data_IF_251322083950
#
_entry.id   IF_251322083950
#
_cell.length_a   1.000
_cell.length_b   1.000
_cell.length_c   1.000
_cell.angle_alpha   90.00
_cell.angle_beta   90.00
_cell.angle_gamma   90.00
#
_symmetry.space_group_name_H-M   'P 1'
#
loop_
_entity.id
_entity.type
_entity.pdbx_description
1 polymer ?
#
# COMPACT_ATOMS: atom_id res chain seq x y z
N UNK A 1 -24.24 5.88 2.60
CA UNK A 1 -23.26 4.94 2.98
C UNK A 1 -22.19 5.05 2.81
N UNK A 2 -21.44 4.99 3.60
CA UNK A 2 -19.64 5.41 3.65
C UNK A 2 -19.25 4.42 3.40
N UNK A 3 -18.48 3.66 2.12
CA UNK A 3 -18.15 2.69 1.21
C UNK A 3 -16.87 3.04 1.60
N UNK A 4 -15.84 2.54 2.70
CA UNK A 4 -14.09 2.52 2.74
C UNK A 4 -14.02 1.96 1.50
N UNK A 5 -13.44 2.57 0.31
CA UNK A 5 -12.55 1.90 -0.61
C UNK A 5 -11.51 1.39 -0.16
N UNK A 6 -11.79 0.13 -0.45
CA UNK A 6 -10.81 -1.35 -0.17
C UNK A 6 -9.19 -0.88 -0.91
N UNK A 7 -8.71 -0.20 -1.00
CA UNK A 7 -7.73 -0.07 -2.13
C UNK A 7 -6.32 -0.71 -1.25
N UNK A 8 -5.47 -0.22 -1.67
CA UNK A 8 -3.23 -0.74 -1.50
C UNK A 8 -3.53 0.73 -0.64
N UNK A 9 -4.01 1.95 -1.02
CA UNK A 9 -3.26 3.46 0.07
C UNK A 9 -3.77 3.22 1.55
N UNK A 10 -4.99 2.36 1.63
CA UNK A 10 -5.78 2.34 3.30
C UNK A 10 -5.45 1.00 3.95
N UNK A 11 -4.78 0.27 3.20
CA UNK A 11 -4.19 -1.36 3.25
C UNK A 11 -3.18 -1.16 4.40
N UNK A 12 -3.57 -2.23 6.03
CA UNK A 12 -1.85 -2.06 6.73
C UNK A 12 -0.68 -2.87 5.73
N UNK A 13 -1.29 -3.83 4.98
CA UNK A 13 -0.24 -4.43 4.57
C UNK A 13 0.73 -3.66 3.27
N UNK A 14 0.07 -2.22 3.02
CA UNK A 14 0.78 -1.26 2.02
C UNK A 14 1.77 -0.61 2.61
N UNK A 15 2.68 -0.16 1.98
CA UNK A 15 3.47 0.93 2.33
C UNK A 15 4.12 1.77 1.08
N UNK A 16 3.95 3.19 1.06
CA UNK A 16 4.34 3.68 0.17
C UNK A 16 5.71 3.95 -0.05
N UNK A 17 5.85 3.89 -1.29
CA UNK A 17 7.30 3.74 -2.06
C UNK A 17 7.59 5.55 -1.95
N UNK A 18 9.14 5.56 -1.42
CA UNK A 18 9.53 6.85 -1.05
C UNK A 18 9.35 7.52 -2.35
N UNK A 19 9.23 8.63 -2.25
CA UNK A 19 9.57 9.81 -3.99
C UNK A 19 8.26 9.70 -4.92
N UNK A 20 7.43 8.84 -4.90
CA UNK A 20 6.19 8.13 -5.72
C UNK A 20 4.87 8.19 -4.80
N UNK A 21 3.88 9.28 -5.08
CA UNK A 21 2.82 9.17 -4.76
C UNK A 21 1.73 8.55 -4.54
N UNK A 22 2.06 7.71 -6.13
CA UNK A 22 0.88 6.78 -6.10
C UNK A 22 0.91 5.32 -6.41
N UNK A 23 2.25 5.10 -5.59
CA UNK A 23 2.88 3.33 -5.55
C UNK A 23 3.20 3.38 -4.35
N UNK A 24 3.24 1.84 -4.10
CA UNK A 24 3.95 1.69 -2.42
C UNK A 24 3.69 0.11 -2.68
N UNK A 25 4.63 -0.68 -2.00
CA UNK A 25 5.13 -2.05 -1.63
C UNK A 25 3.82 -2.40 -1.04
N UNK A 26 3.07 -3.75 -1.80
CA UNK A 26 2.70 -4.48 -1.21
C UNK A 26 3.30 -5.51 -0.20
N UNK A 27 2.98 -5.79 1.20
CA UNK A 27 3.63 -7.05 1.70
C UNK A 27 2.73 -7.67 2.57
N UNK A 28 1.70 -8.11 1.60
CA UNK A 28 1.24 -9.25 1.89
C UNK A 28 1.75 -10.22 1.96
N UNK A 29 2.69 -10.73 0.85
CA UNK A 29 2.94 -11.63 -0.06
C UNK A 29 4.26 -11.71 0.29
N UNK A 30 5.22 -12.31 0.65
CA UNK A 30 6.67 -12.51 0.62
C UNK A 30 7.69 -11.06 -0.56
N UNK A 31 8.52 -10.76 -0.39
CA UNK A 31 9.15 -10.43 -1.41
C UNK A 31 9.30 -11.58 -2.50
N UNK A 32 9.72 -11.30 -3.51
CA UNK A 32 9.88 -11.62 -4.66
C UNK A 32 11.74 -12.01 -5.63
N UNK A 33 12.39 -12.76 -5.74
CA UNK A 33 13.38 -12.74 -6.35
C UNK A 33 13.51 -11.63 -7.91
N UNK A 34 14.12 -10.80 -8.16
CA UNK A 34 14.13 -10.04 -9.25
C UNK A 34 15.60 -10.42 -10.03
N UNK A 35 15.67 -10.89 -11.09
CA UNK A 35 17.14 -10.50 -11.69
C UNK A 35 17.36 -9.73 -12.66
N UNK A 36 18.66 -8.70 -12.41
CA UNK A 36 19.35 -8.14 -13.03
C UNK A 36 20.09 -8.33 -13.95
N UNK A 37 19.80 -8.55 -15.64
CA UNK A 37 20.57 -9.10 -16.64
C UNK A 37 21.24 -10.88 -16.04
N UNK A 38 22.07 -11.30 -17.03
CA UNK A 38 22.20 -12.69 -17.15
C UNK A 38 23.64 -12.56 -16.09
N UNK A 39 24.01 -11.75 -15.30
CA UNK A 39 25.43 -11.89 -15.16
C UNK A 39 25.56 -11.12 -13.69
N UNK A 40 24.07 -11.65 -13.14
CA UNK A 40 23.73 -11.44 -11.51
C UNK A 40 23.70 -10.52 -10.38
N UNK A 41 23.26 -9.62 -10.14
CA UNK A 41 22.93 -9.25 -8.90
C UNK A 41 21.65 -9.62 -8.91
N UNK A 42 20.99 -10.42 -7.95
CA UNK A 42 19.90 -11.05 -7.16
C UNK A 42 19.37 -9.82 -6.34
N UNK A 43 18.39 -9.58 -6.23
CA UNK A 43 17.69 -8.20 -5.72
C UNK A 43 16.10 -8.74 -5.16
N UNK A 44 15.67 -8.84 -3.80
CA UNK A 44 14.83 -9.27 -3.73
C UNK A 44 13.74 -8.24 -3.46
N UNK A 45 12.46 -8.05 -4.20
CA UNK A 45 11.46 -6.64 -3.76
C UNK A 45 10.13 -7.15 -3.77
N UNK A 46 9.49 -6.10 -2.62
CA UNK A 46 8.40 -6.53 -2.61
C UNK A 46 7.35 -5.83 -3.93
N UNK A 47 5.89 -7.02 -4.58
CA UNK A 47 5.54 -6.09 -5.39
C UNK A 47 5.64 -5.10 -5.22
N UNK A 48 5.29 -4.22 -6.33
CA UNK A 48 4.98 -2.70 -6.40
C UNK A 48 3.65 -2.54 -7.30
N UNK A 49 2.60 -2.30 -6.61
CA UNK A 49 1.15 -1.90 -6.98
C UNK A 49 0.69 -0.31 -6.74
N UNK A 50 -0.43 0.26 -7.32
CA UNK A 50 -0.69 1.68 -7.52
C UNK A 50 -1.38 1.41 -5.88
N UNK A 51 -1.90 2.77 -5.71
CA UNK A 51 -2.55 3.36 -4.38
C UNK A 51 -4.43 2.81 -4.29
N UNK A 52 -4.62 2.99 -5.42
CA UNK A 52 -5.95 2.31 -5.70
C UNK A 52 -6.15 1.27 -6.27
N UNK A 53 -5.18 0.23 -6.16
CA UNK A 53 -5.20 -1.49 -6.62
C UNK A 53 -6.23 -1.86 -5.45
N UNK A 54 -6.71 -2.91 -5.81
CA UNK A 54 -6.84 -4.16 -4.52
C UNK A 54 -6.89 -5.68 -5.10
N UNK A 55 -6.16 -6.11 -4.18
CA UNK A 55 -5.60 -7.48 -4.61
C UNK A 55 -6.86 -8.95 -3.88
N UNK A 56 -7.70 -8.32 -3.01
CA UNK A 56 -8.40 -9.38 -2.47
C UNK A 56 -8.23 -9.87 -0.88
N UNK A 57 -6.94 -9.15 -0.57
CA UNK A 57 -6.39 -9.09 0.37
C UNK A 57 -6.74 -8.17 1.76
N UNK A 58 -7.52 -6.99 1.33
CA UNK A 58 -7.76 -5.87 2.20
C UNK A 58 -7.62 -5.54 3.69
N UNK A 59 -6.70 -5.08 4.67
CA UNK A 59 -6.88 -5.16 5.76
C UNK A 59 -6.70 -3.65 6.15
N UNK A 60 -7.90 -3.13 7.00
CA UNK A 60 -7.96 -1.85 7.47
C UNK A 60 -6.70 -1.52 8.04
N UNK A 61 -5.81 -0.29 7.40
CA UNK A 61 -4.79 0.64 8.32
C UNK A 61 -5.63 1.70 9.55
N UNK A 62 -5.31 1.50 10.53
CA UNK A 62 -5.59 2.33 11.85
C UNK A 62 -5.30 4.08 11.13
N UNK A 63 -4.02 3.95 10.25
CA UNK A 63 -3.37 5.27 10.19
C UNK A 63 -4.57 6.34 9.11
N UNK A 64 -5.91 5.95 9.00
CA UNK A 64 -6.20 6.84 8.40
C UNK A 64 -7.53 7.47 8.75
N UNK A 65 -7.41 7.05 10.36
CA UNK A 65 -8.93 7.87 10.86
C UNK A 65 -8.82 8.82 11.42
N UNK A 66 -7.75 10.08 11.53
CA UNK A 66 -7.89 11.13 12.07
C UNK A 66 -8.30 12.40 11.37
N UNK A 67 -9.27 12.06 10.50
CA UNK A 67 -10.15 13.39 10.20
C UNK A 67 -11.33 13.55 9.86
N UNK A 68 -12.32 13.02 10.81
CA UNK A 68 -13.59 12.69 11.06
C UNK A 68 -13.78 13.30 12.90
N UNK A 69 -14.44 14.49 12.65
CA UNK A 69 -14.25 15.04 14.35
C UNK A 69 -13.34 16.39 14.89
N UNK A 70 -13.32 17.90 14.13
CA UNK A 70 -13.28 18.59 15.25
C UNK A 70 -13.93 19.76 14.16
N UNK A 71 -15.08 19.48 13.62
CA UNK A 71 -15.98 21.11 13.36
C UNK A 71 -17.63 21.10 14.35
N UNK A 72 -17.12 20.74 15.50
CA UNK A 72 -17.93 21.15 16.95
C UNK A 72 -18.17 23.01 16.90
N UNK A 73 -18.68 23.39 16.71
CA UNK A 73 -18.97 24.89 16.66
C UNK A 73 -19.75 24.81 18.22
N UNK A 74 -19.23 25.73 19.14
CA UNK A 74 -20.50 25.87 20.36
C UNK A 74 -20.04 28.03 20.92
#
# INVERSE_FOLDING_TARGET
MSQETRCCANCDFWKQRPGVNNEGFCRKNAPFPKTQTPRTTLFVTWPITLADDWCGEFRPSIKGEKKLNSDGRG
#
